data_IF_101338475138
#
_entry.id   IF_101338475138
#
_cell.length_a   1.000
_cell.length_b   1.000
_cell.length_c   1.000
_cell.angle_alpha   90.00
_cell.angle_beta   90.00
_cell.angle_gamma   90.00
#
_symmetry.space_group_name_H-M   'P 1'
#
loop_
_entity.id
_entity.type
_entity.pdbx_description
1 polymer ?
#
# COMPACT_ATOMS: atom_id res chain seq x y z
N UNK A 1 11.51 23.56 -22.72
CA UNK A 1 11.78 22.31 -22.77
C UNK A 1 11.90 21.94 -21.30
N UNK A 2 10.60 21.42 -21.17
CA UNK A 2 10.50 20.68 -19.90
C UNK A 2 11.22 19.42 -19.58
N UNK A 3 12.33 19.19 -18.48
CA UNK A 3 12.79 18.17 -18.35
C UNK A 3 11.87 17.25 -17.80
N UNK A 4 11.40 16.29 -18.24
CA UNK A 4 10.81 15.26 -17.40
C UNK A 4 11.54 14.54 -16.67
N UNK A 5 11.70 15.03 -15.33
CA UNK A 5 12.01 14.28 -14.33
C UNK A 5 12.24 13.27 -14.25
N UNK A 6 13.04 12.03 -14.48
CA UNK A 6 13.00 11.02 -14.33
C UNK A 6 12.17 10.46 -12.94
N UNK A 7 11.14 10.03 -12.64
CA UNK A 7 10.61 9.71 -11.57
C UNK A 7 11.85 8.51 -11.01
N UNK A 8 12.26 8.92 -9.69
CA UNK A 8 12.87 7.87 -9.01
C UNK A 8 12.70 6.28 -8.55
N UNK A 9 13.44 5.93 -7.74
CA UNK A 9 12.92 4.44 -7.17
C UNK A 9 12.40 5.08 -6.10
N UNK A 10 12.88 5.77 -5.08
CA UNK A 10 12.59 6.41 -4.11
C UNK A 10 11.20 7.49 -4.15
N UNK A 11 10.83 8.42 -5.54
CA UNK A 11 9.89 8.90 -5.59
C UNK A 11 8.68 7.98 -5.44
N UNK A 12 8.80 6.92 -6.28
CA UNK A 12 7.81 5.80 -6.62
C UNK A 12 7.43 5.12 -4.97
N UNK A 13 8.07 4.72 -4.19
CA UNK A 13 8.26 4.24 -2.79
C UNK A 13 7.41 5.34 -1.97
N UNK A 14 7.18 6.47 -1.78
CA UNK A 14 6.99 7.64 -1.51
C UNK A 14 5.79 7.83 -1.79
N UNK A 15 5.44 7.60 -2.79
CA UNK A 15 4.16 7.72 -3.65
C UNK A 15 2.91 6.59 -3.31
N UNK A 16 3.58 5.37 -3.39
CA UNK A 16 2.73 4.02 -3.20
C UNK A 16 2.76 3.98 -1.47
N UNK A 17 3.71 4.44 -0.33
CA UNK A 17 3.47 4.50 0.31
C UNK A 17 2.05 5.83 1.14
N UNK A 18 2.16 6.85 0.84
CA UNK A 18 1.47 7.57 0.57
C UNK A 18 0.08 7.50 -0.02
N UNK A 19 -0.08 6.76 -0.60
CA UNK A 19 -1.16 5.96 -0.99
C UNK A 19 -2.17 5.10 -0.22
N UNK A 20 -1.24 4.46 -0.12
CA UNK A 20 -1.62 3.36 1.11
C UNK A 20 -1.93 3.79 2.72
N UNK A 21 -1.59 4.64 2.88
CA UNK A 21 -1.68 5.01 4.37
C UNK A 21 -2.88 5.59 4.09
N UNK A 22 -3.30 6.63 3.31
CA UNK A 22 -4.53 7.50 2.94
C UNK A 22 -5.64 6.64 2.76
N UNK A 23 -5.78 5.26 1.96
CA UNK A 23 -6.77 4.31 2.08
C UNK A 23 -6.59 3.71 3.22
N UNK A 24 -6.12 3.01 3.99
CA UNK A 24 -6.28 2.63 5.15
C UNK A 24 -6.66 3.87 6.24
N UNK A 25 -6.45 5.43 6.10
CA UNK A 25 -7.16 6.19 6.82
C UNK A 25 -8.09 6.56 6.94
N UNK A 26 -8.41 6.81 5.10
CA UNK A 26 -9.80 7.28 5.33
C UNK A 26 -10.99 6.22 5.10
N UNK A 27 -11.09 5.24 4.59
CA UNK A 27 -11.69 4.08 4.22
C UNK A 27 -11.93 2.68 5.66
N UNK A 28 -10.41 2.97 6.19
CA UNK A 28 -10.49 2.30 7.42
C UNK A 28 -9.99 0.77 7.38
N UNK A 29 -10.02 0.23 8.32
CA UNK A 29 -9.02 -1.16 8.09
C UNK A 29 -9.28 -2.08 6.99
N UNK A 30 -8.29 -2.50 6.03
CA UNK A 30 -8.69 -3.45 4.46
C UNK A 30 -7.11 -4.47 4.62
N UNK A 31 -7.79 -5.32 3.86
CA UNK A 31 -6.97 -6.18 3.49
C UNK A 31 -5.87 -6.48 2.46
N UNK A 32 -4.74 -6.61 2.81
CA UNK A 32 -3.50 -6.42 1.27
C UNK A 32 -4.21 -6.87 -0.02
N UNK A 33 -5.18 -7.62 -0.05
CA UNK A 33 -5.69 -8.19 -1.36
C UNK A 33 -6.73 -6.62 -1.94
N UNK A 34 -7.68 -6.72 -1.21
CA UNK A 34 -8.06 -4.97 -1.53
C UNK A 34 -7.66 -3.83 -1.79
N UNK A 35 -6.20 -3.67 -1.16
CA UNK A 35 -5.52 -2.56 -0.93
C UNK A 35 -4.63 -2.30 -2.41
N UNK A 36 -4.69 -3.40 -2.61
CA UNK A 36 -4.24 -3.60 -4.58
C UNK A 36 -5.18 -2.51 -5.74
N UNK A 37 -6.54 -3.29 -5.85
CA UNK A 37 -7.57 -2.22 -6.77
C UNK A 37 -8.04 -1.29 -5.95
N UNK A 38 -7.50 -1.16 -4.78
CA UNK A 38 -8.03 0.41 -4.20
C UNK A 38 -6.80 1.77 -4.05
N UNK A 39 -5.47 1.17 -4.49
CA UNK A 39 -4.65 2.31 -4.42
C UNK A 39 -4.02 1.81 -6.44
N UNK A 40 -4.34 1.06 -7.26
CA UNK A 40 -3.89 1.03 -8.48
C UNK A 40 -2.42 0.36 -8.26
N UNK A 41 -2.11 -0.54 -6.91
CA UNK A 41 -0.87 -1.12 -6.39
C UNK A 41 -0.96 -2.66 -6.91
N UNK A 42 0.07 -2.87 -7.42
CA UNK A 42 0.04 -4.91 -7.37
C UNK A 42 0.04 -4.89 -5.81
N UNK A 43 0.03 -6.50 -6.05
CA UNK A 43 0.24 -7.37 -4.83
C UNK A 43 1.56 -7.17 -4.08
N UNK A 44 2.42 -7.66 -5.16
CA UNK A 44 4.15 -7.47 -4.27
C UNK A 44 4.22 -6.11 -4.07
N UNK A 45 3.40 -5.00 -4.58
CA UNK A 45 4.16 -3.52 -3.91
C UNK A 45 3.73 -3.22 -2.93
N UNK A 46 1.84 -3.55 -2.88
CA UNK A 46 1.27 -3.48 -1.61
C UNK A 46 2.31 -4.40 -0.14
N UNK A 47 2.23 -5.53 -0.28
CA UNK A 47 2.91 -6.17 0.64
C UNK A 47 4.05 -5.75 0.79
N UNK A 48 5.11 -5.20 0.04
CA UNK A 48 6.60 -4.45 0.28
C UNK A 48 6.46 -3.12 1.63
N UNK A 49 5.34 -2.32 0.59
CA UNK A 49 4.73 -1.11 1.41
C UNK A 49 4.27 -1.07 2.83
N UNK A 50 3.05 -2.36 2.80
CA UNK A 50 2.48 -2.21 3.94
C UNK A 50 3.96 -3.32 5.35
N UNK A 51 4.41 -3.83 4.88
CA UNK A 51 5.64 -4.70 5.28
C UNK A 51 6.51 -3.48 5.91
N UNK A 52 7.08 -2.37 5.24
CA UNK A 52 7.94 -1.13 5.65
C UNK A 52 6.72 -0.23 6.52
N UNK A 53 5.66 0.24 6.45
CA UNK A 53 5.04 0.44 6.82
C UNK A 53 4.39 0.36 8.65
N UNK A 54 4.25 -1.11 9.17
CA UNK A 54 4.59 -2.21 10.28
C UNK A 54 5.94 -2.23 10.47
N UNK A 55 7.04 -2.54 9.82
CA UNK A 55 8.14 -1.85 10.61
C UNK A 55 8.48 -1.03 11.33
N UNK A 56 7.69 0.81 10.69
CA UNK A 56 7.93 1.69 11.25
C UNK A 56 6.86 2.10 12.11
N UNK A 57 5.88 1.21 12.53
CA UNK A 57 4.75 1.12 13.65
C UNK A 57 4.32 2.22 12.88
N UNK A 58 3.68 2.52 12.00
CA UNK A 58 2.44 3.16 11.27
C UNK A 58 1.26 3.11 11.15
N UNK A 59 1.10 1.43 10.71
CA UNK A 59 -0.23 0.82 10.70
C UNK A 59 0.24 -0.65 11.53
N UNK A 60 -0.48 -1.07 11.74
CA UNK A 60 -0.49 -2.39 12.64
C UNK A 60 -2.01 -3.68 12.02
N UNK A 61 -1.41 -5.04 11.81
CA UNK A 61 -2.57 -5.77 11.00
C UNK A 61 -4.23 -5.15 12.45
N UNK A 62 -5.09 -5.16 11.84
CA UNK A 62 -6.00 -5.17 12.72
C UNK A 62 -6.42 -6.63 13.40
N UNK A 63 -6.24 -7.59 12.59
CA UNK A 63 -7.19 -8.92 12.84
C UNK A 63 -6.88 -9.58 11.40
N UNK A 64 -7.26 -11.14 11.45
CA UNK A 64 -7.65 -11.59 10.50
C UNK A 64 -9.33 -12.07 9.86
N UNK A 65 -9.62 -11.32 8.98
CA UNK A 65 -10.65 -11.89 8.45
C UNK A 65 -10.78 -13.05 7.62
N UNK A 66 -11.54 -13.89 8.09
CA UNK A 66 -11.63 -15.47 7.28
C UNK A 66 -11.07 -14.90 5.69
N UNK A 67 -10.66 -15.54 4.81
CA UNK A 67 -10.54 -14.85 3.33
C UNK A 67 -11.63 -15.84 2.57
N UNK A 68 -13.19 -15.30 2.47
CA UNK A 68 -13.75 -16.53 2.04
C UNK A 68 -13.67 -16.86 0.32
N UNK A 69 -12.22 -18.12 0.70
CA UNK A 69 -12.10 -18.79 -0.45
C UNK A 69 -10.96 -17.62 -1.20
N UNK A 70 -9.96 -18.19 -1.57
CA UNK A 70 -9.19 -19.42 -1.92
C UNK A 70 -8.88 -19.08 -3.39
N UNK A 71 -7.07 -19.04 -3.62
CA UNK A 71 -6.34 -19.59 -4.39
C UNK A 71 -6.89 -18.59 -5.79
#
# INVERSE_FOLDING_TARGET
>A
MTMRNGRTVRDLRRENRTAVLQRLYFDGPMSRFSLGPATGLSSGSVSNVVAELVAEGLVEEAGSVDSAGGR
#
